data_IF_856475856610
#
_entry.id   IF_856475856610
#
_cell.length_a   1.000
_cell.length_b   1.000
_cell.length_c   1.000
_cell.angle_alpha   90.00
_cell.angle_beta   90.00
_cell.angle_gamma   90.00
#
_symmetry.space_group_name_H-M   'P 1'
#
loop_
_entity.id
_entity.type
_entity.pdbx_description
1 polymer ?
#
# COMPACT_ATOMS: atom_id res chain seq x y z
N UNK A 1 -10.83 -29.14 22.82
CA UNK A 1 -11.22 -28.98 21.57
C UNK A 1 -11.56 -30.70 21.02
N UNK A 2 -11.98 -30.86 20.08
CA UNK A 2 -12.20 -32.09 19.03
C UNK A 2 -10.44 -32.62 18.87
N UNK A 3 -9.59 -33.66 18.95
CA UNK A 3 -8.79 -34.17 18.29
C UNK A 3 -8.79 -34.79 17.09
N UNK A 4 -9.71 -34.57 16.44
CA UNK A 4 -9.91 -34.10 14.50
C UNK A 4 -10.87 -32.62 14.72
N UNK A 5 -10.22 -31.94 13.32
CA UNK A 5 -11.13 -31.13 12.90
C UNK A 5 -11.51 -31.36 11.23
N UNK A 6 -12.78 -31.08 10.98
CA UNK A 6 -13.02 -31.64 9.43
C UNK A 6 -13.55 -30.20 9.03
N UNK A 7 -12.84 -30.09 7.46
CA UNK A 7 -13.56 -29.12 6.82
C UNK A 7 -13.49 -29.58 5.53
N UNK A 8 -14.89 -29.28 4.18
CA UNK A 8 -14.78 -29.52 3.21
C UNK A 8 -14.66 -30.97 2.86
N UNK A 9 -15.32 -31.85 3.58
CA UNK A 9 -15.19 -33.00 3.93
C UNK A 9 -13.95 -33.66 3.85
N UNK A 10 -12.96 -33.03 4.63
CA UNK A 10 -11.32 -33.62 4.91
C UNK A 10 -11.39 -33.34 6.28
N UNK A 11 -11.30 -34.52 7.01
CA UNK A 11 -10.92 -34.63 8.14
C UNK A 11 -8.97 -34.78 8.43
N UNK A 12 -8.58 -33.35 9.47
CA UNK A 12 -7.06 -33.73 10.13
C UNK A 12 -7.17 -34.25 11.27
N UNK A 13 -6.30 -35.52 11.51
CA UNK A 13 -6.44 -36.26 13.02
C UNK A 13 -5.19 -36.03 13.50
N UNK A 14 -5.54 -35.24 15.12
CA UNK A 14 -4.26 -34.82 15.80
C UNK A 14 -3.53 -36.23 16.10
N UNK A 15 -2.04 -36.33 16.46
CA UNK A 15 -1.37 -37.40 16.93
C UNK A 15 -2.36 -38.06 17.94
N UNK A 16 -2.74 -37.15 19.18
CA UNK A 16 -3.62 -37.31 20.08
C UNK A 16 -5.15 -38.40 20.47
N UNK A 17 -5.29 -38.31 18.45
CA UNK A 17 -6.26 -39.29 18.26
C UNK A 17 -6.11 -40.65 18.66
N UNK A 18 -5.13 -41.15 17.71
CA UNK A 18 -4.62 -42.32 17.79
C UNK A 18 -4.01 -42.84 18.99
N UNK A 19 -3.08 -41.76 19.80
CA UNK A 19 -2.86 -42.27 21.29
C UNK A 19 -4.02 -41.93 22.03
N UNK A 20 -5.17 -42.04 22.23
CA UNK A 20 -6.26 -42.26 22.55
C UNK A 20 -6.93 -43.57 22.28
N UNK A 21 -6.82 -44.04 20.83
CA UNK A 21 -7.31 -45.13 20.91
C UNK A 21 -6.10 -46.73 21.58
N UNK A 22 -4.85 -46.04 21.69
CA UNK A 22 -3.88 -46.68 22.27
C UNK A 22 -4.23 -46.64 23.41
N UNK A 23 -4.52 -45.86 24.21
CA UNK A 23 -4.43 -45.70 25.98
C UNK A 23 -6.08 -46.57 26.58
N UNK A 24 -7.13 -46.54 24.85
CA UNK A 24 -7.70 -47.36 25.19
C UNK A 24 -8.32 -48.29 25.07
N UNK A 25 -7.40 -49.00 24.19
CA UNK A 25 -7.09 -50.56 23.49
C UNK A 25 -6.07 -50.79 24.84
N UNK A 26 -5.03 -50.12 25.45
CA UNK A 26 -4.07 -50.74 26.51
C UNK A 26 -4.58 -51.08 27.81
N UNK A 27 -6.15 -51.00 27.79
CA UNK A 27 -7.12 -51.50 29.15
C UNK A 27 -6.22 -50.56 30.28
N UNK A 28 -5.28 -49.44 30.15
CA UNK A 28 -4.50 -48.66 31.15
C UNK A 28 -5.52 -47.52 31.62
N UNK A 29 -5.42 -46.88 32.65
CA UNK A 29 -5.64 -45.53 32.65
C UNK A 29 -4.94 -44.55 32.03
N UNK A 30 -5.61 -43.79 32.20
CA UNK A 30 -4.53 -42.01 31.27
C UNK A 30 -3.17 -41.97 32.31
N UNK A 31 -3.29 -42.08 33.58
CA UNK A 31 -2.95 -41.84 34.48
C UNK A 31 -1.36 -43.12 34.43
N UNK A 32 -1.76 -43.99 34.51
CA UNK A 32 -1.14 -45.15 34.47
C UNK A 32 0.07 -45.04 32.87
N UNK A 33 -0.67 -44.77 32.03
CA UNK A 33 -0.34 -44.65 30.57
C UNK A 33 1.24 -43.68 30.64
N UNK A 34 0.55 -42.61 30.94
CA UNK A 34 1.25 -41.45 31.34
C UNK A 34 2.83 -41.43 32.06
N UNK A 35 2.82 -42.64 33.44
CA UNK A 35 3.88 -42.65 34.31
C UNK A 35 4.37 -43.51 33.37
N UNK A 36 3.85 -45.07 32.64
CA UNK A 36 5.19 -45.39 31.45
C UNK A 36 5.81 -44.76 30.56
N UNK A 37 5.20 -43.45 29.95
CA UNK A 37 5.61 -42.99 28.52
C UNK A 37 6.61 -41.88 29.64
N UNK A 38 6.52 -41.78 30.90
CA UNK A 38 7.73 -40.65 31.60
C UNK A 38 7.12 -39.44 31.32
N UNK A 39 6.20 -38.66 31.34
CA UNK A 39 5.39 -37.50 31.18
C UNK A 39 4.17 -37.70 32.27
N UNK A 40 3.67 -36.15 32.39
CA UNK A 40 2.55 -35.97 33.63
C UNK A 40 1.47 -36.30 32.58
N UNK A 41 0.66 -36.70 33.18
CA UNK A 41 -1.34 -37.00 33.32
C UNK A 41 -1.70 -35.77 32.49
N UNK A 42 -1.40 -34.95 32.80
CA UNK A 42 -1.98 -33.33 32.82
C UNK A 42 -1.29 -33.29 31.05
N UNK A 43 -0.23 -33.24 30.80
CA UNK A 43 0.54 -34.19 29.51
C UNK A 43 0.30 -34.44 28.63
N UNK A 44 -0.04 -35.49 29.08
CA UNK A 44 -0.89 -36.85 28.47
C UNK A 44 -1.91 -36.44 27.89
N UNK A 45 -3.01 -35.52 28.81
CA UNK A 45 -4.29 -35.39 28.59
C UNK A 45 -4.11 -34.10 27.62
N UNK A 46 -3.60 -32.91 27.43
CA UNK A 46 -3.55 -32.09 26.52
C UNK A 46 -3.18 -32.68 24.80
N UNK A 47 -2.35 -33.85 24.83
CA UNK A 47 -1.44 -34.19 23.71
C UNK A 47 -2.87 -34.88 23.13
N UNK A 48 -4.19 -35.70 24.19
CA UNK A 48 -5.20 -36.33 23.64
C UNK A 48 -6.09 -36.04 23.18
N UNK A 49 -6.33 -34.60 23.99
CA UNK A 49 -7.50 -33.51 23.85
C UNK A 49 -6.69 -32.74 22.37
N UNK A 50 -6.01 -32.86 21.59
CA UNK A 50 -5.13 -32.00 20.11
C UNK A 50 -5.01 -30.77 20.50
N UNK A 51 -4.87 -30.48 22.45
CA UNK A 51 -4.48 -28.71 22.69
C UNK A 51 -2.88 -28.68 22.43
N UNK A 52 -1.73 -29.16 22.44
CA UNK A 52 -0.79 -29.35 22.08
C UNK A 52 -0.18 -30.39 21.31
N UNK A 53 0.57 -29.53 20.17
CA UNK A 53 1.35 -30.21 19.31
C UNK A 53 2.21 -31.56 19.86
N UNK A 54 2.17 -32.85 19.23
CA UNK A 54 3.55 -33.93 19.68
C UNK A 54 4.54 -33.45 19.28
N UNK A 55 5.55 -33.10 20.81
CA UNK A 55 6.78 -33.13 20.79
C UNK A 55 7.96 -34.18 20.25
N UNK A 56 9.04 -33.77 20.20
CA UNK A 56 10.11 -35.04 19.16
C UNK A 56 10.76 -35.86 20.85
N UNK A 57 10.40 -35.16 21.72
CA UNK A 57 10.77 -36.15 23.39
C UNK A 57 9.62 -37.14 23.29
N UNK A 58 8.14 -36.42 23.35
CA UNK A 58 7.26 -37.53 23.06
C UNK A 58 7.08 -38.67 22.06
N UNK A 59 7.51 -38.16 20.57
CA UNK A 59 7.45 -39.41 19.76
C UNK A 59 8.88 -40.49 19.83
N UNK A 60 9.76 -39.50 20.41
CA UNK A 60 10.82 -40.71 20.73
C UNK A 60 10.53 -41.47 22.64
N UNK A 61 9.58 -41.04 23.17
CA UNK A 61 9.17 -41.80 24.03
C UNK A 61 8.18 -43.33 23.64
N UNK A 62 7.09 -42.47 22.76
CA UNK A 62 6.46 -43.49 22.41
C UNK A 62 6.99 -44.35 21.37
N UNK A 63 7.80 -44.14 20.85
CA UNK A 63 8.36 -45.68 19.93
C UNK A 63 9.17 -46.20 20.49
N UNK A 64 9.90 -46.20 21.53
CA UNK A 64 10.76 -46.64 22.33
C UNK A 64 9.56 -47.55 23.48
N UNK A 65 8.43 -46.97 23.84
CA UNK A 65 7.29 -47.91 24.32
C UNK A 65 6.87 -48.97 23.30
N UNK A 66 6.12 -48.54 22.22
CA UNK A 66 5.03 -49.18 21.71
C UNK A 66 5.63 -49.57 20.66
N UNK A 67 7.25 -50.02 20.46
CA UNK A 67 8.16 -50.47 19.14
C UNK A 67 7.68 -49.91 17.76
N UNK A 68 7.71 -48.52 17.72
CA UNK A 68 6.90 -48.12 16.59
C UNK A 68 8.35 -47.13 16.19
N UNK A 69 8.11 -46.33 14.66
CA UNK A 69 9.02 -45.22 14.77
C UNK A 69 9.07 -43.84 15.42
N UNK A 70 9.72 -43.36 15.85
CA UNK A 70 10.32 -41.64 15.84
C UNK A 70 9.27 -41.22 14.37
N UNK A 71 9.73 -41.28 13.76
CA UNK A 71 9.21 -40.74 12.28
C UNK A 71 8.06 -41.02 12.02
N UNK A 72 7.32 -42.00 12.34
CA UNK A 72 5.94 -42.64 12.41
C UNK A 72 5.03 -41.37 13.03
N UNK A 73 5.61 -41.30 14.33
CA UNK A 73 4.36 -39.84 15.51
C UNK A 73 4.75 -38.40 14.66
N UNK A 74 6.35 -38.55 13.89
CA UNK A 74 6.14 -37.14 13.44
C UNK A 74 5.66 -36.77 12.43
N UNK A 75 5.70 -37.74 11.62
CA UNK A 75 4.84 -37.50 10.17
C UNK A 75 2.89 -37.62 10.43
N UNK A 76 2.68 -38.27 11.12
CA UNK A 76 1.29 -37.81 12.04
C UNK A 76 1.11 -36.63 12.86
N UNK A 77 2.07 -35.75 13.35
CA UNK A 77 1.82 -34.65 13.55
C UNK A 77 1.82 -33.34 12.68
N UNK A 78 2.87 -33.88 11.55
CA UNK A 78 3.36 -33.24 10.21
C UNK A 78 2.01 -32.87 8.99
N UNK A 79 1.51 -33.95 8.98
CA UNK A 79 0.28 -34.35 8.04
C UNK A 79 -0.83 -33.14 8.81
N UNK A 80 -1.19 -33.66 10.00
CA UNK A 80 -2.23 -32.77 10.82
C UNK A 80 -1.80 -31.08 10.67
N UNK A 81 -0.62 -30.93 11.16
CA UNK A 81 -0.39 -29.87 10.72
C UNK A 81 -0.60 -29.22 9.28
N UNK A 82 -0.11 -29.94 8.28
CA UNK A 82 -0.26 -29.50 6.93
C UNK A 82 -1.88 -29.46 6.64
N UNK A 83 -2.70 -30.01 6.85
CA UNK A 83 -3.87 -30.20 6.97
C UNK A 83 -4.39 -28.70 7.36
N UNK A 84 -4.46 -28.60 8.57
CA UNK A 84 -4.77 -27.41 9.52
C UNK A 84 -4.30 -26.00 8.64
N UNK A 85 -3.50 -25.95 8.33
CA UNK A 85 -2.09 -25.00 7.32
C UNK A 85 -3.38 -24.55 6.38
N UNK A 86 -4.03 -25.95 5.08
CA UNK A 86 -4.46 -25.65 3.92
C UNK A 86 -5.50 -25.02 4.38
N UNK A 87 -6.64 -25.71 5.73
CA UNK A 87 -7.75 -25.06 5.95
C UNK A 87 -7.80 -23.65 6.28
N UNK A 88 -6.92 -23.52 7.47
CA UNK A 88 -6.61 -21.79 7.16
C UNK A 88 -6.14 -21.05 5.77
N UNK A 89 -5.63 -21.60 4.91
CA UNK A 89 -5.42 -21.09 3.30
C UNK A 89 -6.66 -21.23 3.03
N UNK A 90 -7.79 -21.84 2.97
CA UNK A 90 -8.88 -21.99 2.02
C UNK A 90 -10.18 -21.20 2.67
N UNK A 91 -9.58 -20.49 3.65
CA UNK A 91 -10.73 -19.80 4.77
C UNK A 91 -9.86 -18.06 4.60
N UNK A 92 -8.70 -18.04 4.55
CA UNK A 92 -8.25 -17.16 4.42
C UNK A 92 -8.55 -16.36 2.61
N UNK A 93 -8.27 -17.59 1.55
CA UNK A 93 -8.74 -17.26 0.23
C UNK A 93 -10.36 -16.48 0.10
N UNK A 94 -11.29 -17.35 0.86
CA UNK A 94 -12.66 -16.69 0.75
C UNK A 94 -12.68 -15.16 1.21
N UNK A 95 -12.07 -14.74 2.54
CA UNK A 95 -11.62 -13.39 2.55
C UNK A 95 -10.96 -12.69 1.60
N UNK A 96 -10.01 -13.04 0.85
CA UNK A 96 -9.33 -12.61 0.10
C UNK A 96 -10.08 -12.15 -0.68
N UNK A 97 -11.58 -13.08 -1.86
CA UNK A 97 -12.37 -13.01 -2.73
C UNK A 97 -13.33 -12.07 -1.78
N UNK A 98 -13.55 -11.72 -1.04
CA UNK A 98 -14.35 -10.19 -1.05
C UNK A 98 -13.26 -9.15 -1.23
N UNK A 99 -12.41 -8.92 -0.55
CA UNK A 99 -11.53 -7.84 -0.87
C UNK A 99 -10.89 -7.42 -2.62
N UNK A 100 -10.67 -8.66 -3.03
CA UNK A 100 -10.89 -8.83 -4.63
C UNK A 100 -11.76 -8.24 -5.24
N UNK A 101 -13.04 -8.35 -4.46
CA UNK A 101 -14.46 -7.06 -5.21
C UNK A 101 -14.23 -6.22 -5.56
N UNK A 102 -13.58 -5.88 -4.51
CA UNK A 102 -13.08 -3.81 -4.97
C UNK A 102 -11.76 -3.63 -6.01
N UNK A 103 -11.46 -4.59 -6.49
CA UNK A 103 -10.91 -4.28 -7.47
C UNK A 103 -10.81 -4.40 -9.27
N UNK A 104 -10.83 -3.64 -10.10
CA UNK A 104 -11.14 -4.18 -10.99
C UNK A 104 -9.56 -5.11 -11.66
N UNK A 105 -9.33 -6.44 -12.02
CA UNK A 105 -8.56 -6.96 -12.65
C UNK A 105 -7.57 -5.79 -13.70
N UNK A 106 -8.68 -5.63 -14.95
CA UNK A 106 -8.38 -5.14 -15.82
C UNK A 106 -7.69 -4.02 -15.35
N UNK A 107 -7.76 -3.23 -14.56
CA UNK A 107 -6.32 -2.03 -14.21
C UNK A 107 -5.50 -2.36 -14.24
N UNK A 108 -5.04 -3.78 -13.80
CA UNK A 108 -3.71 -4.21 -13.49
C UNK A 108 -3.10 -4.64 -14.67
N UNK A 109 -3.79 -5.57 -15.45
CA UNK A 109 -3.71 -6.07 -17.38
C UNK A 109 -3.23 -4.63 -17.60
N UNK A 110 -4.13 -3.67 -18.13
CA UNK A 110 -3.65 -2.79 -18.75
C UNK A 110 -2.58 -1.71 -18.46
N UNK A 111 -2.49 -1.36 -17.19
CA UNK A 111 -1.18 -0.39 -16.67
C UNK A 111 0.24 -1.46 -15.96
N UNK A 112 0.06 -2.67 -15.65
CA UNK A 112 0.99 -3.38 -15.56
C UNK A 112 1.31 -4.81 -15.50
N UNK A 113 0.68 -5.19 -17.05
CA UNK A 113 0.74 -6.17 -17.91
C UNK A 113 0.59 -7.78 -17.24
N UNK A 114 -0.42 -7.43 -16.06
CA UNK A 114 -0.53 -9.25 -15.73
C UNK A 114 -1.48 -9.72 -16.57
N UNK A 115 -1.33 -11.07 -16.50
CA UNK A 115 -1.99 -12.09 -17.35
C UNK A 115 -3.21 -11.96 -17.42
N UNK A 116 -3.81 -12.33 -18.57
CA UNK A 116 -5.26 -12.39 -18.80
C UNK A 116 -5.94 -13.78 -18.57
N UNK A 117 -6.43 -13.54 -17.48
CA UNK A 117 -7.58 -14.66 -16.64
C UNK A 117 -8.42 -14.74 -16.66
N UNK A 118 -9.55 -14.67 -17.64
CA UNK A 118 -10.81 -14.05 -17.60
C UNK A 118 -11.50 -15.36 -16.85
N UNK A 119 -12.49 -14.99 -15.80
CA UNK A 119 -13.46 -15.44 -14.65
C UNK A 119 -12.49 -17.16 -14.22
N UNK A 120 -11.07 -16.81 -13.68
CA UNK A 120 -10.45 -17.28 -12.76
C UNK A 120 -9.84 -16.29 -11.43
N UNK A 121 -11.28 -16.02 -10.67
CA UNK A 121 -10.55 -15.19 -9.37
C UNK A 121 -9.57 -15.48 -8.56
N UNK A 122 -9.61 -17.06 -8.35
CA UNK A 122 -8.00 -17.17 -7.05
C UNK A 122 -7.41 -16.89 -8.02
N UNK A 123 -6.67 -17.34 -9.49
CA UNK A 123 -5.49 -17.33 -10.12
C UNK A 123 -5.25 -15.91 -10.03
N UNK A 124 -6.27 -15.36 -10.54
CA UNK A 124 -6.05 -13.81 -10.67
C UNK A 124 -5.59 -12.81 -9.45
N UNK A 125 -6.25 -13.59 -8.00
CA UNK A 125 -5.88 -13.22 -6.21
C UNK A 125 -4.79 -13.23 -6.52
N UNK A 126 -3.92 -14.68 -6.60
CA UNK A 126 -2.62 -15.16 -6.71
C UNK A 126 -1.44 -13.90 -7.38
N UNK A 127 -1.75 -13.84 -9.28
CA UNK A 127 -1.04 -13.03 -9.54
C UNK A 127 -0.69 -11.44 -9.00
N UNK A 128 -1.81 -11.01 -8.24
CA UNK A 128 -2.04 -10.05 -7.50
C UNK A 128 -1.34 -9.90 -6.47
N UNK A 129 -0.87 -11.05 -5.36
CA UNK A 129 -0.57 -11.01 -4.27
C UNK A 129 0.84 -11.01 -4.77
N UNK A 130 1.18 -12.05 -5.87
CA UNK A 130 2.71 -12.09 -6.51
C UNK A 130 2.95 -10.28 -7.09
N UNK A 131 2.04 -9.82 -7.51
CA UNK A 131 2.61 -8.65 -8.06
C UNK A 131 3.00 -7.27 -6.97
N UNK A 132 1.43 -7.70 -6.46
CA UNK A 132 2.47 -6.38 -5.01
C UNK A 132 2.82 -6.97 -3.55
N UNK A 133 3.64 -8.08 -3.77
CA UNK A 133 4.35 -8.85 -3.04
C UNK A 133 4.14 -9.00 -1.56
N UNK A 134 2.55 -9.50 -1.07
CA UNK A 134 1.99 -9.75 -0.17
C UNK A 134 1.42 -10.59 -0.47
N UNK A 135 1.45 -11.24 1.56
CA UNK A 135 0.70 -12.66 1.50
C UNK A 135 -0.37 -13.29 1.50
N UNK A 136 -1.63 -12.03 1.86
CA UNK A 136 -2.88 -11.64 1.39
C UNK A 136 -3.26 -10.50 1.26
N UNK A 137 -4.83 -10.30 0.26
CA UNK A 137 -4.81 -9.62 -0.38
C UNK A 137 -5.45 -8.45 1.36
N UNK A 138 -6.15 -9.27 2.34
CA UNK A 138 -6.69 -8.75 3.51
C UNK A 138 -6.15 -7.61 4.18
N UNK A 139 -4.47 -7.85 4.21
CA UNK A 139 -3.53 -7.19 4.46
C UNK A 139 -3.86 -5.47 4.11
N UNK A 140 -4.39 -5.21 3.12
CA UNK A 140 -4.92 -3.96 2.42
C UNK A 140 -5.81 -3.50 2.99
N UNK A 141 -7.20 -3.79 3.93
CA UNK A 141 -7.72 -3.33 4.71
C UNK A 141 -7.68 -3.01 6.00
N UNK A 142 -6.47 -2.97 5.96
CA UNK A 142 -6.12 -2.17 6.92
C UNK A 142 -4.95 -0.86 7.56
N UNK A 143 -5.67 0.01 7.95
CA UNK A 143 -5.56 1.20 7.72
C UNK A 143 -3.75 1.76 7.62
N UNK A 144 -3.29 0.68 8.76
CA UNK A 144 -1.86 1.85 8.86
C UNK A 144 -0.74 0.65 8.25
N UNK A 145 -1.19 -0.13 7.13
CA UNK A 145 -0.33 -1.23 6.36
C UNK A 145 0.74 -0.63 5.85
N UNK A 146 1.07 0.06 4.76
CA UNK A 146 1.83 0.85 4.14
C UNK A 146 2.93 2.49 5.01
N UNK A 147 1.93 2.92 5.14
CA UNK A 147 1.94 4.37 5.55
C UNK A 147 1.06 4.74 7.29
N UNK A 148 1.06 5.35 7.58
CA UNK A 148 0.27 6.26 8.52
C UNK A 148 -0.77 6.98 8.01
N UNK A 149 -1.91 6.49 7.81
CA UNK A 149 -3.30 7.59 7.61
C UNK A 149 -3.39 8.87 8.35
N UNK A 150 -3.08 9.95 7.77
CA UNK A 150 -2.98 11.26 8.36
C UNK A 150 -4.51 11.27 8.85
N UNK A 151 -4.23 11.93 9.85
CA UNK A 151 -5.84 12.08 11.25
C UNK A 151 -6.22 13.31 10.56
N UNK A 152 -7.82 13.08 10.07
CA UNK A 152 -9.04 13.98 10.41
C UNK A 152 -9.71 13.21 9.53
N UNK A 153 -9.49 12.41 8.06
CA UNK A 153 -11.07 11.77 7.40
C UNK A 153 -12.28 11.60 8.34
N UNK A 154 -13.22 11.83 8.28
CA UNK A 154 -14.50 10.62 8.34
C UNK A 154 -13.82 9.47 7.79
N UNK A 155 -13.98 8.58 8.41
CA UNK A 155 -13.84 7.33 8.27
C UNK A 155 -14.02 6.73 7.49
N UNK A 156 -13.02 6.52 6.67
CA UNK A 156 -12.85 6.08 4.82
C UNK A 156 -13.66 4.88 4.62
N UNK A 157 -14.43 4.90 3.57
CA UNK A 157 -15.07 3.41 3.08
C UNK A 157 -13.60 2.46 3.33
N UNK A 158 -13.64 1.35 3.30
CA UNK A 158 -12.95 -0.21 3.25
C UNK A 158 -12.30 -0.31 1.57
N UNK A 159 -13.40 0.04 0.75
CA UNK A 159 -13.19 0.28 -0.26
C UNK A 159 -12.16 1.70 -0.41
N UNK A 160 -12.18 2.55 -0.30
CA UNK A 160 -10.80 3.49 -0.58
C UNK A 160 -9.26 3.54 -0.35
N UNK A 161 -9.78 2.82 1.92
CA UNK A 161 -8.55 2.38 2.04
C UNK A 161 -7.98 1.37 0.98
N UNK A 162 -8.55 0.15 0.85
CA UNK A 162 -7.70 -0.88 0.03
C UNK A 162 -7.30 -0.47 -1.62
N UNK A 163 -7.70 0.39 -2.05
CA UNK A 163 -7.30 0.88 -3.46
C UNK A 163 -6.36 2.07 -3.16
N UNK A 164 -6.32 2.81 -1.98
CA UNK A 164 -4.90 3.58 -1.18
C UNK A 164 -3.60 2.54 -1.08
N UNK A 165 -4.04 1.62 -0.58
CA UNK A 165 -3.02 0.99 0.33
C UNK A 165 -2.56 -0.16 -1.05
N UNK A 166 -3.18 -0.13 -2.34
CA UNK A 166 -2.90 -0.77 -3.40
C UNK A 166 -1.77 0.00 -4.01
N UNK A 167 -2.49 1.39 -4.47
CA UNK A 167 -1.38 2.33 -5.01
C UNK A 167 0.06 2.23 -4.26
N UNK A 168 0.27 3.05 -2.87
CA UNK A 168 1.35 3.02 -2.21
C UNK A 168 2.13 1.47 -2.24
N UNK A 169 1.37 0.35 -1.87
CA UNK A 169 1.85 -0.78 -2.44
C UNK A 169 2.85 -1.01 -3.47
N UNK A 170 2.27 -0.62 -4.92
CA UNK A 170 2.83 -0.58 -6.05
C UNK A 170 4.15 0.47 -5.69
N UNK A 171 3.67 1.37 -4.97
CA UNK A 171 4.75 2.34 -5.42
C UNK A 171 5.90 1.90 -4.72
N UNK A 172 6.01 1.43 -3.80
CA UNK A 172 7.07 0.70 -2.38
C UNK A 172 7.50 -0.32 -3.51
N UNK A 173 6.88 -1.24 -3.92
CA UNK A 173 7.84 -2.12 -4.63
C UNK A 173 8.07 -0.97 -5.61
N UNK A 174 8.33 -0.45 -6.68
CA UNK A 174 8.71 0.25 -7.78
C UNK A 174 9.96 1.00 -6.99
N UNK A 175 9.50 1.90 -6.08
CA UNK A 175 11.17 2.50 -4.87
C UNK A 175 12.17 1.86 -4.50
N UNK A 176 11.67 -0.12 -4.14
CA UNK A 176 12.80 -0.71 -3.65
C UNK A 176 13.49 -0.94 -4.66
N UNK A 177 13.12 -1.25 -6.00
CA UNK A 177 14.09 -1.63 -7.22
C UNK A 177 14.36 -0.55 -7.85
N UNK A 178 14.78 0.71 -7.26
CA UNK A 178 15.55 2.27 -7.55
C UNK A 178 17.16 1.94 -6.71
N UNK A 179 18.12 1.73 -7.55
CA UNK A 179 19.36 2.54 -6.17
C UNK A 179 19.21 3.71 -6.17
N UNK A 180 19.38 4.68 -5.03
CA UNK A 180 19.49 5.96 -4.88
C UNK A 180 20.06 6.57 -3.77
N UNK A 181 21.05 7.34 -4.05
CA UNK A 181 21.64 7.90 -2.43
C UNK A 181 20.96 8.42 -1.38
N UNK A 182 21.74 8.02 -0.35
CA UNK A 182 20.81 8.59 0.74
C UNK A 182 20.00 9.99 0.62
N UNK A 183 19.03 10.16 1.32
CA UNK A 183 18.40 11.42 1.47
C UNK A 183 19.00 12.44 1.80
N UNK A 184 19.53 13.42 1.25
CA UNK A 184 19.87 14.84 1.05
C UNK A 184 19.01 16.13 0.95
N UNK A 185 18.48 16.53 2.39
CA UNK A 185 17.61 17.60 1.91
C UNK A 185 17.94 18.95 1.42
N UNK A 186 18.93 19.28 1.51
CA UNK A 186 19.41 20.53 0.68
C UNK A 186 19.67 20.51 -0.81
N UNK A 187 20.55 18.86 -1.45
CA UNK A 187 20.08 18.62 -2.80
C UNK A 187 18.87 18.28 -2.98
N UNK A 188 17.56 18.48 -2.52
CA UNK A 188 16.24 18.16 -2.60
C UNK A 188 15.83 19.38 -2.54
N UNK A 189 16.31 20.23 -1.96
CA UNK A 189 15.59 21.54 -2.26
C UNK A 189 15.91 22.45 -3.48
N UNK A 190 17.32 22.10 -4.15
CA UNK A 190 17.43 22.60 -4.92
C UNK A 190 17.02 22.13 -6.02
N UNK A 191 16.68 20.78 -6.23
CA UNK A 191 16.14 19.96 -7.07
C UNK A 191 14.82 20.50 -7.37
N UNK A 192 14.14 20.63 -5.96
CA UNK A 192 12.86 21.21 -5.77
C UNK A 192 12.92 22.84 -6.49
N UNK A 193 13.66 23.79 -6.68
CA UNK A 193 14.08 24.85 -7.61
C UNK A 193 14.38 24.69 -9.07
N UNK A 194 14.78 23.85 -9.31
CA UNK A 194 14.88 23.21 -10.70
C UNK A 194 13.62 22.69 -11.11
N UNK A 195 12.77 22.23 -10.73
CA UNK A 195 11.16 21.31 -10.86
C UNK A 195 10.71 22.68 -11.12
N UNK A 196 10.38 23.93 -10.49
CA UNK A 196 9.91 25.47 -10.93
C UNK A 196 10.27 25.85 -12.68
N UNK A 197 11.07 25.54 -12.76
CA UNK A 197 11.56 25.82 -13.87
C UNK A 197 11.25 25.27 -15.17
N UNK A 198 10.27 23.67 -15.06
CA UNK A 198 10.32 22.80 -15.78
C UNK A 198 8.57 22.85 -15.83
N UNK A 199 7.64 23.96 -14.96
CA UNK A 199 5.98 24.00 -15.22
C UNK A 199 6.21 24.39 -17.14
N UNK A 200 6.47 24.49 -17.57
CA UNK A 200 6.26 24.83 -18.93
C UNK A 200 6.75 24.11 -19.53
N UNK A 201 7.27 22.89 -19.30
CA UNK A 201 7.61 21.78 -20.22
C UNK A 201 6.57 20.54 -20.46
N UNK A 202 5.37 20.53 -20.56
CA UNK A 202 4.70 19.47 -21.11
C UNK A 202 4.64 18.13 -21.76
N UNK A 203 6.15 17.83 -21.99
CA UNK A 203 6.62 16.75 -22.77
C UNK A 203 7.62 15.91 -21.98
N UNK A 204 8.46 16.51 -21.46
CA UNK A 204 9.43 16.06 -21.57
C UNK A 204 10.07 16.23 -19.93
N UNK A 205 9.22 16.99 -18.63
CA UNK A 205 9.40 17.46 -17.76
C UNK A 205 10.03 16.09 -16.59
N UNK A 206 9.03 15.11 -16.99
CA UNK A 206 9.24 14.00 -15.79
C UNK A 206 10.40 13.13 -15.51
N UNK A 207 11.17 12.77 -16.83
CA UNK A 207 12.14 12.18 -16.79
C UNK A 207 13.40 13.27 -15.97
N UNK A 208 13.27 14.14 -16.50
CA UNK A 208 14.27 15.26 -15.75
C UNK A 208 13.95 15.91 -14.32
N UNK A 209 12.59 15.66 -13.71
CA UNK A 209 12.38 15.92 -12.41
C UNK A 209 12.72 14.69 -11.50
N UNK A 210 12.43 13.52 -12.27
CA UNK A 210 12.89 11.87 -11.20
C UNK A 210 14.25 12.29 -11.57
N UNK A 211 14.93 12.27 -12.13
CA UNK A 211 16.18 12.36 -11.77
C UNK A 211 17.04 12.97 -11.16
N UNK A 212 16.33 14.42 -10.95
CA UNK A 212 16.92 15.04 -10.47
C UNK A 212 16.33 15.12 -8.72
N UNK A 213 15.11 14.43 -8.84
CA UNK A 213 15.03 14.18 -7.38
C UNK A 213 15.68 12.52 -6.92
N UNK A 214 15.79 11.80 -8.00
CA UNK A 214 16.89 10.40 -7.14
C UNK A 214 18.10 10.62 -7.19
N UNK A 215 18.64 11.57 -7.44
CA UNK A 215 19.98 12.62 -7.05
C UNK A 215 19.94 12.92 -5.81
N UNK A 216 18.71 13.33 -5.43
CA UNK A 216 18.75 13.86 -3.83
C UNK A 216 18.28 13.04 -2.76
N UNK A 217 17.79 11.54 -3.56
CA UNK A 217 17.54 10.32 -2.45
C UNK A 217 15.70 10.72 -2.33
N UNK A 218 15.42 11.49 -3.10
CA UNK A 218 13.59 11.03 -3.72
C UNK A 218 13.56 10.22 -4.39
N UNK A 219 12.72 9.06 -4.65
CA UNK A 219 12.20 8.40 -5.66
C UNK A 219 11.05 8.98 -5.76
N UNK A 220 10.88 9.40 -7.07
CA UNK A 220 9.58 10.12 -7.99
C UNK A 220 8.87 8.67 -8.52
N UNK A 221 7.51 8.06 -7.87
CA UNK A 221 6.65 7.69 -8.72
C UNK A 221 5.78 8.18 -9.17
N UNK A 222 4.79 8.29 -10.21
CA UNK A 222 3.61 8.54 -11.03
C UNK A 222 3.52 7.35 -11.13
N UNK A 223 1.90 6.79 -10.63
CA UNK A 223 0.94 5.30 -10.74
C UNK A 223 0.03 6.48 -11.58
N UNK A 224 -0.54 5.52 -12.56
CA UNK A 224 -2.15 5.47 -13.24
C UNK A 224 -3.23 5.22 -11.63
N UNK A 225 -4.24 6.15 -11.83
CA UNK A 225 -5.37 6.36 -11.33
C UNK A 225 -6.07 5.25 -10.42
N UNK A 226 -6.29 4.27 -9.61
CA UNK A 226 -7.20 3.39 -9.44
C UNK A 226 -8.72 4.31 -8.54
N UNK A 227 -9.46 4.05 -9.53
CA UNK A 227 -10.90 4.83 -9.37
C UNK A 227 -11.26 4.46 -7.96
N UNK A 228 -11.96 5.44 -7.21
CA UNK A 228 -11.88 5.53 -5.55
C UNK A 228 -11.30 5.39 -4.57
N UNK A 229 -10.04 5.28 -4.92
CA UNK A 229 -8.64 5.59 -4.11
C UNK A 229 -8.67 6.66 -3.22
N UNK A 230 -9.16 7.81 -3.86
CA UNK A 230 -9.07 9.11 -3.34
C UNK A 230 -7.83 9.73 -2.70
N UNK A 231 -6.84 9.18 -3.14
CA UNK A 231 -4.99 9.44 -2.57
C UNK A 231 -5.38 10.34 -3.86
N UNK A 232 -4.43 11.24 -3.56
CA UNK A 232 -3.63 12.35 -4.57
C UNK A 232 -2.03 12.03 -4.67
N UNK A 233 -1.68 11.68 -2.84
CA UNK A 233 -0.16 11.35 -2.93
C UNK A 233 0.28 10.45 -1.97
N UNK A 234 1.20 10.24 -1.78
CA UNK A 234 2.26 9.51 -0.79
C UNK A 234 3.22 9.83 -0.69
N UNK A 235 3.76 9.88 0.71
CA UNK A 235 5.33 10.25 0.75
C UNK A 235 5.31 8.68 1.97
N UNK A 236 6.81 8.07 1.58
CA UNK A 236 7.02 7.33 2.74
C UNK A 236 8.77 7.36 2.94
N UNK A 237 9.31 7.01 3.82
CA UNK A 237 10.78 6.55 4.19
C UNK A 237 10.72 5.48 3.68
N UNK A 238 11.90 4.60 2.97
CA UNK A 238 12.39 3.71 2.40
C UNK A 238 13.71 3.16 2.70
N UNK A 239 14.07 2.52 3.68
CA UNK A 239 15.66 2.12 3.83
C UNK A 239 16.43 3.98 4.18
N UNK A 240 17.29 4.43 3.46
CA UNK A 240 17.63 5.62 3.65
C UNK A 240 17.15 6.83 2.46
N UNK A 241 16.18 6.43 1.59
CA UNK A 241 15.79 7.31 0.42
C UNK A 241 14.07 7.56 1.17
N UNK A 242 13.49 8.21 -0.14
CA UNK A 242 12.11 9.13 0.48
C UNK A 242 11.54 8.49 -0.53
N UNK A 243 10.41 7.61 -0.63
CA UNK A 243 9.57 7.61 -2.09
C UNK A 243 8.69 8.41 -1.66
N UNK A 244 8.28 9.54 -3.21
CA UNK A 244 7.22 10.30 -3.38
C UNK A 244 6.60 9.89 -4.63
N UNK A 245 5.11 9.73 -4.01
CA UNK A 245 4.39 8.90 -5.34
C UNK A 245 3.22 9.80 -5.22
N UNK A 246 2.82 10.22 -6.46
CA UNK A 246 1.29 10.90 -6.89
C UNK A 246 1.03 10.47 -7.69
N UNK A 247 -0.60 10.58 -8.47
CA UNK A 247 -1.08 9.68 -9.37
C UNK A 247 -1.75 10.54 -10.41
N UNK A 248 -2.13 9.92 -12.00
CA UNK A 248 -2.04 10.45 -12.90
C UNK A 248 -3.79 11.34 -12.69
N UNK A 249 -4.32 11.34 -11.75
CA UNK A 249 -5.68 11.88 -11.81
C UNK A 249 -5.69 13.00 -12.50
N UNK A 250 -5.03 13.79 -11.92
CA UNK A 250 -5.15 15.21 -12.06
C UNK A 250 -3.48 15.47 -12.70
N UNK A 251 -4.19 15.24 -14.52
CA UNK A 251 -3.04 16.01 -15.34
C UNK A 251 -3.01 17.22 -15.65
N UNK A 252 -4.07 17.82 -14.90
CA UNK A 252 -4.40 19.35 -15.80
C UNK A 252 -2.75 20.11 -14.65
N UNK A 253 -2.41 21.15 -15.80
CA UNK A 253 -1.11 21.65 -15.01
C UNK A 253 -0.77 22.15 -13.78
N UNK A 254 -2.15 23.04 -13.32
CA UNK A 254 -2.30 23.75 -12.12
C UNK A 254 -2.30 22.36 -11.13
N UNK A 255 -3.41 21.44 -11.60
CA UNK A 255 -3.72 20.17 -10.11
C UNK A 255 -2.45 19.63 -10.10
N UNK A 256 -1.71 19.17 -10.70
CA UNK A 256 -0.54 18.19 -11.02
C UNK A 256 0.54 18.67 -10.20
N UNK A 257 0.83 20.53 -10.53
CA UNK A 257 2.03 20.60 -9.57
C UNK A 257 1.38 21.23 -8.67
N UNK A 258 0.20 21.62 -7.99
CA UNK A 258 -0.12 21.77 -7.00
C UNK A 258 0.50 19.91 -6.07
N UNK A 259 -0.61 19.12 -6.45
CA UNK A 259 -0.21 17.75 -6.00
C UNK A 259 1.25 17.64 -5.03
N UNK A 260 1.74 17.91 -6.44
CA UNK A 260 3.52 17.25 -6.31
C UNK A 260 4.32 18.31 -5.01
N UNK A 261 3.71 19.71 -5.47
CA UNK A 261 4.02 20.86 -4.36
C UNK A 261 4.20 20.56 -3.14
N UNK A 262 2.57 20.10 -3.06
CA UNK A 262 1.83 19.53 -1.63
C UNK A 262 2.70 18.39 -0.66
N UNK A 263 2.99 17.22 -1.96
CA UNK A 263 4.07 16.44 -1.19
C UNK A 263 5.41 16.49 -1.20
N UNK A 264 6.02 17.39 -1.43
CA UNK A 264 6.92 17.97 -1.60
C UNK A 264 7.29 18.77 -0.32
N UNK A 265 6.29 19.68 0.02
CA UNK A 265 5.86 20.22 1.24
C UNK A 265 5.82 19.41 2.75
N UNK A 266 5.75 18.19 2.26
CA UNK A 266 5.50 17.33 3.13
C UNK A 266 7.08 16.60 3.82
N UNK A 267 7.68 16.52 2.81
CA UNK A 267 9.21 15.89 3.13
C UNK A 267 9.77 17.30 3.85
N UNK A 268 10.23 17.83 3.19
CA UNK A 268 10.56 19.60 3.63
C UNK A 268 9.99 19.03 4.99
N UNK A 269 8.89 19.70 5.60
CA UNK A 269 8.75 19.82 6.77
C UNK A 269 8.51 18.32 7.92
N UNK A 270 9.31 17.10 7.10
CA UNK A 270 9.67 15.95 7.59
C UNK A 270 8.57 15.31 8.08
N UNK A 271 7.14 15.24 7.45
CA UNK A 271 6.09 14.56 8.05
C UNK A 271 5.45 13.76 6.73
N UNK A 272 5.01 12.44 7.00
CA UNK A 272 5.22 11.05 6.00
C UNK A 272 3.72 10.29 6.28
N UNK A 273 3.32 10.36 5.42
CA UNK A 273 2.21 9.95 4.89
C UNK A 273 1.12 9.83 3.82
N UNK A 274 0.10 9.31 4.12
CA UNK A 274 -1.01 9.31 2.44
C UNK A 274 -1.50 10.63 2.57
N UNK A 275 -1.81 11.13 1.50
CA UNK A 275 -2.55 12.24 1.38
C UNK A 275 -4.07 12.12 0.63
N UNK A 276 -4.78 12.51 1.17
CA UNK A 276 -6.29 12.20 0.56
C UNK A 276 -6.85 13.67 0.40
N UNK A 277 -8.10 13.25 -0.73
CA UNK A 277 -8.86 14.98 -1.13
C UNK A 277 -9.57 15.51 -0.03
N UNK A 278 -9.76 15.57 1.07
CA UNK A 278 -10.30 16.01 2.21
C UNK A 278 -9.83 15.89 3.55
N UNK A 279 -8.39 16.19 3.55
CA UNK A 279 -7.45 16.29 5.04
C UNK A 279 -7.05 17.81 5.14
N UNK A 280 -7.58 17.71 6.60
CA UNK A 280 -7.58 19.08 7.21
C UNK A 280 -6.59 18.99 8.54
N UNK A 281 -5.54 19.72 8.66
CA UNK A 281 -4.65 19.68 9.88
C UNK A 281 -3.20 20.53 9.89
N UNK A 282 -2.65 21.03 10.65
CA UNK A 282 -1.57 22.08 10.93
C UNK A 282 -0.63 21.51 10.03
N UNK A 283 0.00 20.18 9.64
CA UNK A 283 0.34 19.61 8.79
C UNK A 283 0.31 20.21 7.10
N UNK A 284 -1.10 19.71 6.81
CA UNK A 284 -1.83 19.70 5.41
C UNK A 284 -2.07 21.33 5.57
N UNK A 285 -2.14 22.43 6.16
CA UNK A 285 -1.81 23.44 5.96
C UNK A 285 -0.54 23.87 5.40
N UNK A 286 0.18 23.33 6.16
CA UNK A 286 2.07 24.04 5.93
C UNK A 286 2.03 23.40 4.55
N UNK A 287 1.50 21.94 4.09
CA UNK A 287 2.04 21.83 3.11
C UNK A 287 1.12 22.31 1.71
N UNK A 288 -0.34 22.75 2.02
CA UNK A 288 -0.30 23.48 1.06
C UNK A 288 -0.19 24.61 0.94
N UNK A 289 0.28 25.58 1.76
CA UNK A 289 1.30 27.00 1.80
C UNK A 289 2.33 26.98 1.11
N UNK A 290 2.87 26.14 1.54
CA UNK A 290 4.51 25.94 0.66
C UNK A 290 3.97 25.85 -0.67
N UNK A 291 3.20 24.92 -0.86
CA UNK A 291 2.66 24.37 -2.39
C UNK A 291 2.19 25.83 -3.14
N UNK A 292 1.80 26.58 -2.01
CA UNK A 292 0.97 27.52 -3.15
C UNK A 292 2.06 28.69 -3.23
N UNK A 293 2.95 29.00 -2.08
CA UNK A 293 3.77 30.26 -2.34
C UNK A 293 4.68 29.80 -2.95
N UNK A 294 5.60 28.37 -3.43
CA UNK A 294 6.74 28.12 -4.30
C UNK A 294 6.16 28.45 -6.01
N UNK A 295 4.91 27.17 -6.29
CA UNK A 295 4.36 27.70 -7.15
C UNK A 295 3.79 29.62 -7.95
N UNK A 296 3.35 30.11 -7.00
CA UNK A 296 2.94 31.51 -7.37
C UNK A 296 3.58 32.34 -5.89
N UNK A 297 4.68 32.82 -5.90
CA UNK A 297 5.13 34.00 -5.24
C UNK A 297 3.97 34.85 -4.36
N UNK A 298 3.94 35.04 -2.98
CA UNK A 298 2.86 35.57 -2.71
C UNK A 298 3.02 37.22 -2.51
N UNK A 299 3.80 37.71 -2.58
CA UNK A 299 3.58 39.00 -2.77
C UNK A 299 3.66 39.61 -4.46
N UNK A 300 3.91 38.87 -5.36
CA UNK A 300 3.54 38.91 -6.28
C UNK A 300 2.20 38.81 -7.26
N UNK A 301 2.13 37.63 -6.24
CA UNK A 301 0.55 37.41 -6.68
C UNK A 301 -0.56 38.05 -5.97
N UNK A 302 -0.46 39.10 -4.98
CA UNK A 302 -1.02 40.06 -4.26
C UNK A 302 -0.84 41.53 -5.14
N UNK A 303 -0.20 41.86 -5.42
CA UNK A 303 0.21 42.76 -6.60
C UNK A 303 -1.03 42.29 -7.52
N UNK A 304 -0.37 41.04 -8.25
CA UNK A 304 -1.41 40.84 -9.52
C UNK A 304 -2.86 40.75 -9.12
N UNK A 305 -3.50 40.58 -8.33
CA UNK A 305 -4.80 40.33 -7.76
C UNK A 305 -5.48 41.62 -7.51
N UNK A 306 -4.71 42.48 -6.88
CA UNK A 306 -4.97 44.09 -6.49
C UNK A 306 -5.39 44.45 -7.57
N UNK A 307 -4.46 44.56 -8.52
CA UNK A 307 -4.91 44.82 -10.27
C UNK A 307 -6.41 44.52 -11.05
N UNK A 308 -7.03 43.62 -10.16
CA UNK A 308 -8.45 43.36 -10.42
C UNK A 308 -8.43 43.16 -12.05
N UNK A 309 -7.48 42.55 -12.42
CA UNK A 309 -7.52 42.21 -14.37
C UNK A 309 -6.49 40.77 -14.59
N UNK A 310 -7.95 40.41 -14.78
CA UNK A 310 -7.66 38.64 -14.75
C UNK A 310 -8.05 37.93 -16.50
N UNK A 311 -7.97 39.09 -17.35
CA UNK A 311 -7.95 38.50 -18.65
C UNK A 311 -7.17 37.50 -19.17
N UNK A 312 -7.09 36.86 -20.11
CA UNK A 312 -6.32 35.74 -20.61
C UNK A 312 -4.21 36.04 -21.17
N UNK A 313 -4.55 37.73 -21.26
CA UNK A 313 -3.58 38.02 -21.85
C UNK A 313 -3.07 38.82 -20.36
N UNK A 314 -3.26 38.66 -19.36
CA UNK A 314 -3.06 39.25 -17.58
C UNK A 314 -2.27 38.15 -17.43
N UNK A 315 -3.12 37.08 -17.47
CA UNK A 315 -2.93 35.98 -16.37
C UNK A 315 -1.31 35.70 -17.31
N UNK A 316 -1.33 35.59 -18.59
CA UNK A 316 -0.59 35.12 -19.77
C UNK A 316 1.01 35.97 -19.01
N UNK A 317 0.79 37.27 -18.84
CA UNK A 317 1.98 37.92 -18.86
C UNK A 317 2.39 37.86 -17.19
N UNK A 318 1.36 37.73 -16.16
CA UNK A 318 1.93 37.63 -15.16
C UNK A 318 2.94 36.08 -14.97
N UNK A 319 2.03 35.01 -15.46
CA UNK A 319 2.69 33.78 -15.37
C UNK A 319 4.54 34.10 -15.89
N UNK A 320 4.45 34.35 -17.24
CA UNK A 320 5.92 34.73 -17.48
C UNK A 320 6.40 35.45 -16.76
N UNK A 321 6.16 36.69 -15.74
CA UNK A 321 6.91 37.46 -14.91
C UNK A 321 7.35 36.23 -13.76
N UNK A 322 6.54 35.60 -13.37
CA UNK A 322 6.89 34.20 -12.35
C UNK A 322 7.68 33.56 -12.50
N UNK A 323 8.27 33.05 -14.30
CA UNK A 323 8.47 32.11 -14.65
C UNK A 323 7.89 30.88 -14.63
N UNK A 324 6.18 30.60 -14.71
CA UNK A 324 5.64 29.28 -14.54
C UNK A 324 4.30 29.21 -16.19
N UNK A 325 4.22 27.93 -15.85
CA UNK A 325 2.82 27.83 -16.62
C UNK A 325 1.91 28.60 -16.44
N UNK A 326 1.03 29.14 -17.41
CA UNK A 326 -0.48 30.10 -16.75
C UNK A 326 -1.35 29.16 -16.96
N UNK A 327 -1.52 28.02 -17.01
CA UNK A 327 -2.62 26.65 -16.04
C UNK A 327 -2.41 26.90 -14.52
N UNK A 328 -1.22 27.12 -13.89
CA UNK A 328 -1.39 26.84 -12.73
C UNK A 328 -2.04 28.34 -11.78
N UNK A 329 -1.44 29.84 -12.22
CA UNK A 329 -1.68 30.88 -11.93
C UNK A 329 -3.48 30.83 -12.64
N UNK A 330 -4.14 30.59 -13.50
CA UNK A 330 -5.43 29.89 -13.74
C UNK A 330 -5.80 29.50 -12.76
N UNK A 331 -5.02 27.99 -12.18
CA UNK A 331 -6.21 27.13 -11.41
C UNK A 331 -6.08 27.76 -9.60
N UNK A 332 -5.30 28.92 -9.23
CA UNK A 332 -4.83 29.85 -8.46
C UNK A 332 -5.90 30.32 -8.42
N UNK A 333 -6.77 31.51 -9.66
CA UNK A 333 -7.61 32.41 -9.37
C UNK A 333 -8.97 31.60 -9.33
N UNK A 334 -9.00 30.42 -9.77
CA UNK A 334 -9.88 29.79 -10.42
C UNK A 334 -10.43 29.31 -8.84
N UNK A 335 -9.57 28.92 -7.94
CA UNK A 335 -9.51 28.52 -6.34
C UNK A 335 -9.96 29.48 -5.43
N UNK A 336 -9.37 30.36 -6.03
CA UNK A 336 -9.96 31.77 -4.99
C UNK A 336 -11.09 32.30 -5.67
N UNK A 337 -12.02 31.57 -6.72
CA UNK A 337 -12.76 32.59 -6.74
C UNK A 337 -13.07 33.92 -7.71
N UNK A 338 -11.76 34.13 -8.17
CA UNK A 338 -11.37 35.34 -8.80
C UNK A 338 -12.14 35.09 -10.60
N UNK A 339 -11.62 34.08 -10.61
CA UNK A 339 -12.30 33.37 -11.93
C UNK A 339 -13.03 32.41 -12.20
N UNK A 340 -14.24 32.04 -13.19
CA UNK A 340 -14.63 31.07 -13.10
C UNK A 340 -14.49 30.26 -13.70
N UNK A 341 -14.91 28.46 -13.18
CA UNK A 341 -14.34 27.76 -13.87
C UNK A 341 -15.16 27.03 -15.09
N UNK A 342 -16.31 27.73 -15.50
CA UNK A 342 -17.08 27.60 -16.68
C UNK A 342 -16.19 28.96 -17.99
N UNK A 343 -15.42 29.78 -17.48
CA UNK A 343 -14.83 30.36 -18.56
C UNK A 343 -13.90 30.00 -19.78
N UNK A 344 -14.43 29.77 -21.12
CA UNK A 344 -14.40 29.12 -21.86
C UNK A 344 -13.09 29.99 -22.52
N UNK A 345 -12.77 31.44 -22.63
CA UNK A 345 -11.24 31.72 -23.18
C UNK A 345 -10.36 31.59 -22.56
N UNK A 346 -10.41 30.98 -20.92
CA UNK A 346 -9.04 30.52 -20.34
C UNK A 346 -8.83 29.13 -21.28
N UNK A 347 -9.67 28.80 -22.08
CA UNK A 347 -9.54 27.09 -22.73
C UNK A 347 -7.52 27.03 -23.06
N UNK A 348 -7.48 28.10 -23.63
CA UNK A 348 -5.60 27.87 -24.61
C UNK A 348 -4.50 27.67 -23.38
N UNK A 349 -4.68 28.25 -22.31
CA UNK A 349 -3.89 28.41 -21.18
C UNK A 349 -4.15 26.67 -19.95
N UNK A 350 -5.01 25.88 -20.52
CA UNK A 350 -5.14 24.66 -19.91
C UNK A 350 -4.43 23.44 -20.26
N UNK A 351 -2.94 23.53 -20.19
CA UNK A 351 -2.53 22.60 -20.42
C UNK A 351 -2.64 21.19 -19.34
N UNK A 352 -2.25 20.39 -20.25
CA UNK A 352 -2.25 18.58 -19.44
C UNK A 352 -1.13 17.66 -19.76
N UNK A 353 -0.68 17.66 -18.61
CA UNK A 353 0.26 16.85 -19.07
C UNK A 353 0.37 15.02 -19.70
N UNK A 354 1.02 14.49 -20.42
CA UNK A 354 0.75 12.91 -20.87
C UNK A 354 2.00 12.40 -19.97
N UNK A 355 2.11 11.80 -19.00
CA UNK A 355 3.25 11.19 -18.25
C UNK A 355 3.26 9.50 -18.93
N UNK A 356 3.98 9.54 -19.50
CA UNK A 356 4.62 8.20 -20.18
C UNK A 356 5.15 7.46 -18.91
N UNK A 357 4.23 6.10 -18.74
CA UNK A 357 5.10 5.46 -17.46
C UNK A 357 6.12 5.13 -18.41
N UNK A 358 7.79 5.29 -18.05
CA UNK A 358 8.91 4.37 -18.16
C UNK A 358 9.25 3.64 -16.93
#
# INVERSE_FOLDING_TARGET
MSNYIEYNDTVAFHPGYYIKEIVEESGLTQEDFAKRLDTSPKNLSLLIRGEQSLSIDIAMKLSRMLGSSVNYWLNLQNAYDALIAEFKSQEELVRERKVFELFDYKYFRENFGLPDLPRKKDEQIKELREFLNIATLTVLTKRDMAVSFRSSTTALEEASTVKANTMVQIAINKALTVDAPKFNKKKFEDAVQYALTLTKNHGEFYPLIRKAFEESGVIFVILPNISGSKINGATKKIGENIMLMVNDRRLNSDSFWFTLFHEIGHIINGDYGISFEKESGEQELAADLFAEDNLIPRDEYNDFVASRKFGLNDIIGFAEVINRDPGIVLGRLQNDGLVRFDDWTMKPIRHKYKVKMI
#
